data_IF_927840143120
#
_entry.id   IF_927840143120
#
_cell.length_a   1.000
_cell.length_b   1.000
_cell.length_c   1.000
_cell.angle_alpha   90.00
_cell.angle_beta   90.00
_cell.angle_gamma   90.00
#
_symmetry.space_group_name_H-M   'P 1'
#
loop_
_entity.id
_entity.type
_entity.pdbx_description
1 polymer ?
#
# COMPACT_ATOMS: atom_id res chain seq x y z
N UNK A 1 -10.18 28.62 17.25
CA UNK A 1 -10.62 27.61 16.32
C UNK A 1 -9.57 26.40 17.28
N UNK A 2 -10.41 25.03 17.61
CA UNK A 2 -10.14 24.19 17.90
C UNK A 2 -9.20 23.22 17.12
N UNK A 3 -7.77 22.51 17.71
CA UNK A 3 -7.43 21.88 16.40
C UNK A 3 -8.14 20.77 16.52
N UNK A 4 -8.33 20.19 15.00
CA UNK A 4 -8.75 18.36 15.03
C UNK A 4 -8.25 18.15 13.82
N UNK A 5 -8.58 16.56 13.35
CA UNK A 5 -7.42 15.57 12.36
C UNK A 5 -8.35 16.57 11.04
N UNK A 6 -9.52 17.08 10.96
CA UNK A 6 -10.10 17.40 9.74
C UNK A 6 -9.77 18.65 9.32
N UNK A 7 -9.65 19.94 10.33
CA UNK A 7 -9.03 20.81 9.47
C UNK A 7 -7.40 20.64 8.89
N UNK A 8 -6.34 19.96 10.22
CA UNK A 8 -5.07 19.30 9.76
C UNK A 8 -4.83 18.59 8.36
N UNK A 9 -6.09 17.32 8.04
CA UNK A 9 -5.61 16.82 6.86
C UNK A 9 -6.40 17.73 5.95
N UNK A 10 -7.06 18.22 5.49
CA UNK A 10 -7.68 19.48 4.64
C UNK A 10 -6.52 20.44 4.25
N UNK A 11 -5.51 20.55 4.73
CA UNK A 11 -4.74 22.00 4.55
C UNK A 11 -3.34 21.33 4.30
N UNK A 12 -3.29 19.69 4.79
CA UNK A 12 -1.64 18.83 4.23
C UNK A 12 -2.10 18.33 3.41
N UNK A 13 -3.25 17.94 3.48
CA UNK A 13 -3.71 17.34 1.70
C UNK A 13 -4.12 17.96 0.40
N UNK A 14 -4.49 19.42 0.64
CA UNK A 14 -4.42 20.32 -0.62
C UNK A 14 -3.30 20.78 -1.18
N UNK A 15 -2.20 20.44 -0.60
CA UNK A 15 -1.09 20.99 -1.20
C UNK A 15 -0.78 19.43 -2.12
N UNK A 16 -1.33 18.39 -2.32
CA UNK A 16 -1.19 17.27 -3.49
C UNK A 16 -1.94 17.27 -4.10
N UNK A 17 -3.12 18.25 -4.52
CA UNK A 17 -3.95 18.57 -5.22
C UNK A 17 -5.14 17.28 -5.45
N UNK A 18 -5.70 17.29 -4.24
CA UNK A 18 -6.53 16.00 -5.09
C UNK A 18 -7.64 16.12 -5.82
N UNK A 19 -8.22 15.42 -6.63
CA UNK A 19 -9.02 15.59 -8.09
C UNK A 19 -10.53 15.50 -7.27
N UNK A 20 -10.76 14.91 -6.31
CA UNK A 20 -12.47 14.68 -5.79
C UNK A 20 -11.62 14.54 -3.97
N UNK A 21 -13.17 14.77 -2.96
CA UNK A 21 -13.01 14.42 -1.92
C UNK A 21 -14.16 13.88 -1.30
N UNK A 22 -14.79 12.67 -0.96
CA UNK A 22 -16.33 12.08 -0.58
C UNK A 22 -15.81 12.23 0.77
N UNK A 23 -17.55 12.59 1.56
CA UNK A 23 -17.47 12.42 3.25
C UNK A 23 -18.64 11.34 2.89
N UNK A 24 -18.66 10.26 3.84
CA UNK A 24 -19.42 9.29 4.00
C UNK A 24 -19.62 9.80 5.62
N UNK A 25 -20.74 9.85 5.95
CA UNK A 25 -21.28 9.42 7.63
C UNK A 25 -22.18 8.76 7.76
N UNK A 26 -21.80 8.06 8.91
CA UNK A 26 -22.72 6.59 9.68
C UNK A 26 -23.00 6.92 11.01
N UNK A 27 -24.04 6.67 12.01
CA UNK A 27 -24.34 6.90 13.19
C UNK A 27 -23.33 6.75 13.77
N UNK A 28 -22.39 5.77 13.39
CA UNK A 28 -20.64 5.60 14.78
C UNK A 28 -19.63 5.80 14.16
N UNK A 29 -19.70 6.40 13.06
CA UNK A 29 -18.53 6.70 11.88
C UNK A 29 -18.34 7.63 11.07
N UNK A 30 -17.24 8.49 10.87
CA UNK A 30 -17.38 9.60 9.45
C UNK A 30 -16.08 9.07 8.39
N UNK A 31 -16.19 9.31 7.63
CA UNK A 31 -14.69 9.13 6.99
C UNK A 31 -15.08 10.13 5.68
N UNK A 32 -13.24 10.60 5.30
CA UNK A 32 -13.00 11.12 4.11
C UNK A 32 -12.37 10.48 3.01
N UNK A 33 -12.65 10.83 2.13
CA UNK A 33 -11.92 10.15 1.10
C UNK A 33 -11.44 10.62 0.03
N UNK A 34 -9.68 11.09 0.09
CA UNK A 34 -9.14 12.24 -1.03
C UNK A 34 -8.67 11.63 -2.25
N UNK A 35 -9.40 11.50 -3.42
CA UNK A 35 -8.90 11.03 -4.63
C UNK A 35 -8.01 11.26 -4.85
N UNK A 36 -6.82 10.95 -5.82
CA UNK A 36 -5.90 11.22 -6.97
C UNK A 36 -5.62 10.27 -7.78
N UNK A 37 -6.19 10.38 -8.72
CA UNK A 37 -6.47 10.10 -10.19
C UNK A 37 -7.04 8.72 -10.05
N UNK A 38 -5.88 7.80 -10.22
CA UNK A 38 -6.07 6.37 -9.81
C UNK A 38 -5.55 6.03 -8.51
N UNK A 39 -5.59 7.00 -7.72
CA UNK A 39 -5.06 6.53 -6.08
C UNK A 39 -6.24 7.38 -4.79
N UNK A 40 -6.61 6.88 -3.87
CA UNK A 40 -7.21 7.12 -2.82
C UNK A 40 -6.76 6.87 -1.64
N UNK A 41 -7.08 8.02 -0.77
CA UNK A 41 -6.77 8.04 0.76
C UNK A 41 -7.80 8.02 1.71
N UNK A 42 -8.32 7.32 2.36
CA UNK A 42 -9.53 7.51 3.25
C UNK A 42 -8.80 7.44 4.44
N UNK A 43 -9.21 8.19 5.53
CA UNK A 43 -9.70 8.64 6.70
C UNK A 43 -10.56 8.42 7.51
N UNK A 44 -10.69 7.17 8.12
CA UNK A 44 -12.05 7.05 9.26
C UNK A 44 -11.60 7.25 10.62
N UNK A 45 -12.78 8.04 11.11
CA UNK A 45 -12.82 8.83 12.54
C UNK A 45 -13.68 8.39 12.94
N UNK A 46 -13.46 8.50 14.30
CA UNK A 46 -14.43 8.28 15.51
C UNK A 46 -14.91 9.42 16.10
N UNK A 47 -14.59 10.36 15.50
CA UNK A 47 -14.51 12.09 16.11
C UNK A 47 -13.75 12.99 15.83
N UNK A 48 -14.21 14.57 15.79
CA UNK A 48 -12.83 15.22 15.21
C UNK A 48 -11.81 15.31 15.04
N UNK A 49 -11.34 15.10 16.68
CA UNK A 49 -10.28 14.52 17.38
C UNK A 49 -9.45 13.10 17.80
N UNK A 50 -10.18 12.04 17.05
CA UNK A 50 -9.53 10.75 16.70
C UNK A 50 -10.12 10.20 15.34
N UNK A 51 -8.73 9.87 15.20
CA UNK A 51 -8.31 9.09 13.49
C UNK A 51 -9.18 7.25 14.34
N UNK A 52 -9.59 6.71 13.74
CA UNK A 52 -9.78 5.43 13.60
C UNK A 52 -8.66 4.42 12.47
N UNK A 53 -8.91 4.76 11.49
CA UNK A 53 -8.35 3.80 10.54
C UNK A 53 -7.71 5.52 9.37
N UNK A 54 -6.53 5.11 8.80
CA UNK A 54 -5.82 5.72 7.67
C UNK A 54 -5.21 4.29 6.49
N UNK A 55 -5.64 4.56 5.22
CA UNK A 55 -5.72 3.53 4.30
C UNK A 55 -5.51 4.43 3.15
N UNK A 56 -4.69 3.66 2.13
CA UNK A 56 -4.54 4.34 1.08
C UNK A 56 -4.46 2.62 -0.02
N UNK A 57 -5.05 3.41 -0.89
CA UNK A 57 -5.11 2.34 -2.14
C UNK A 57 -5.26 2.70 -3.78
N UNK A 58 -5.41 2.25 -4.37
CA UNK A 58 -5.78 2.33 -5.98
C UNK A 58 -7.12 2.33 -6.54
N UNK A 59 -8.09 3.22 -7.28
CA UNK A 59 -8.98 2.09 -8.17
C UNK A 59 -9.02 2.58 -9.40
N UNK A 60 -9.68 1.99 -10.14
CA UNK A 60 -9.79 2.02 -11.75
C UNK A 60 -11.14 1.77 -12.37
N UNK A 61 -11.92 2.68 -12.81
CA UNK A 61 -13.22 2.29 -13.27
C UNK A 61 -14.20 1.46 -12.35
N UNK A 62 -14.33 2.27 -11.16
CA UNK A 62 -14.64 2.06 -10.08
C UNK A 62 -14.59 0.18 -9.10
N UNK A 63 -13.31 -0.36 -9.79
CA UNK A 63 -12.75 -1.02 -9.14
C UNK A 63 -11.55 -0.95 -8.13
N UNK A 64 -12.04 -1.09 -6.67
CA UNK A 64 -10.73 -1.20 -5.95
C UNK A 64 -9.58 -2.21 -6.06
N UNK A 65 -8.26 -1.76 -6.12
CA UNK A 65 -6.91 -3.08 -6.10
C UNK A 65 -7.42 -3.86 -4.72
N UNK A 66 -6.91 -4.90 -4.94
CA UNK A 66 -6.86 -6.09 -3.56
C UNK A 66 -5.95 -6.11 -2.68
N UNK A 67 -5.66 -4.83 -2.80
CA UNK A 67 -4.14 -4.41 -2.02
C UNK A 67 -4.45 -3.22 -1.05
N UNK A 68 -3.86 -2.68 -0.38
CA UNK A 68 -3.69 -1.28 1.09
C UNK A 68 -2.74 -0.96 1.57
N UNK A 69 -2.28 0.07 1.51
CA UNK A 69 -1.43 0.60 2.55
C UNK A 69 -2.38 1.43 3.48
N UNK A 70 -2.09 0.84 4.67
CA UNK A 70 -2.60 1.34 6.28
C UNK A 70 -1.50 1.65 6.77
N UNK A 71 -1.75 2.57 7.75
CA UNK A 71 -0.59 3.37 8.89
C UNK A 71 -1.51 2.29 10.02
N UNK A 72 -0.19 2.04 10.78
CA UNK A 72 0.07 0.97 11.92
C UNK A 72 1.21 1.65 13.14
N UNK A 73 0.69 1.65 14.40
CA UNK A 73 1.75 2.38 15.01
C UNK A 73 2.85 1.62 14.95
N UNK A 74 2.92 0.05 15.33
CA UNK A 74 4.04 -0.36 15.56
C UNK A 74 4.77 -1.34 13.97
N UNK A 75 4.40 -0.91 13.05
CA UNK A 75 5.48 -0.95 11.59
C UNK A 75 5.75 -0.22 11.80
N UNK A 76 7.33 -0.22 11.04
CA UNK A 76 7.95 0.58 10.72
C UNK A 76 7.64 1.56 10.10
N UNK A 77 8.25 2.85 10.05
CA UNK A 77 7.77 4.02 9.48
C UNK A 77 5.96 4.01 9.13
N UNK A 78 5.38 3.63 10.31
CA UNK A 78 3.89 3.32 10.58
C UNK A 78 2.99 2.64 8.94
N UNK A 79 4.01 2.35 8.45
CA UNK A 79 3.50 1.12 6.97
C UNK A 79 3.39 0.18 7.09
N UNK A 80 1.84 -0.32 6.53
CA UNK A 80 1.96 -1.66 6.63
C UNK A 80 1.16 -1.91 5.55
N UNK A 81 1.79 -3.22 4.31
CA UNK A 81 0.58 -3.40 3.04
C UNK A 81 0.08 -4.88 3.59
N UNK A 82 -1.07 -4.87 3.05
CA UNK A 82 -2.10 -5.52 3.74
C UNK A 82 -2.85 -6.33 2.06
N UNK A 83 -3.49 -7.18 1.89
CA UNK A 83 -4.12 -7.88 1.26
C UNK A 83 -5.58 -7.75 1.48
N UNK A 84 -6.36 -7.20 1.09
CA UNK A 84 -8.23 -7.39 1.24
C UNK A 84 -9.08 -8.20 1.77
N UNK A 85 -8.49 -9.69 0.49
CA UNK A 85 -9.35 -11.01 0.99
C UNK A 85 -9.14 -11.23 2.20
N UNK A 86 -8.13 -11.31 3.03
CA UNK A 86 -8.03 -11.74 4.60
C UNK A 86 -8.00 -11.14 5.25
N UNK A 87 -9.30 -10.06 5.41
CA UNK A 87 -9.26 -9.29 6.55
C UNK A 87 -10.08 -10.22 8.01
N UNK A 88 -9.08 -10.83 8.29
CA UNK A 88 -9.52 -11.28 9.72
C UNK A 88 -9.59 -9.66 10.53
N UNK A 89 -10.84 -9.81 11.21
CA UNK A 89 -10.84 -8.41 12.16
C UNK A 89 -10.26 -8.20 13.22
N UNK A 90 -8.58 -7.42 12.65
CA UNK A 90 -7.83 -7.15 13.41
C UNK A 90 -7.81 -5.95 14.18
N UNK A 91 -8.70 -5.47 15.59
CA UNK A 91 -9.15 -4.47 16.11
C UNK A 91 -7.96 -3.85 16.46
N UNK A 92 -6.94 -3.65 16.17
CA UNK A 92 -5.56 -3.48 16.92
C UNK A 92 -4.90 -2.49 16.53
N UNK A 93 -5.29 -1.77 17.51
CA UNK A 93 -4.31 -0.70 17.75
C UNK A 93 -4.27 0.67 17.03
N UNK A 94 -5.26 1.05 16.05
CA UNK A 94 -5.04 2.33 15.15
C UNK A 94 -5.54 3.51 15.88
N UNK A 95 -6.14 4.02 16.72
CA UNK A 95 -6.92 5.10 17.82
C UNK A 95 -5.82 6.33 17.77
N UNK A 96 -5.72 7.00 16.72
CA UNK A 96 -4.81 8.17 16.79
C UNK A 96 -5.73 9.64 17.39
N UNK A 97 -5.37 9.85 18.72
CA UNK A 97 -5.88 11.27 19.40
C UNK A 97 -4.77 12.48 18.68
N UNK A 98 -5.78 13.59 18.64
CA UNK A 98 -4.88 14.46 18.10
C UNK A 98 -4.27 15.02 18.89
N UNK A 99 -2.78 15.23 18.85
CA UNK A 99 -1.74 15.90 19.81
C UNK A 99 -0.35 15.86 18.73
N UNK A 100 0.71 16.35 19.53
CA UNK A 100 1.74 16.67 18.27
C UNK A 100 2.70 15.29 18.12
N UNK A 101 2.91 14.25 18.85
CA UNK A 101 3.33 13.04 18.68
C UNK A 101 2.69 12.30 17.71
N UNK A 102 1.41 12.06 17.67
CA UNK A 102 0.55 11.66 16.93
C UNK A 102 1.00 12.31 15.34
N UNK A 103 0.84 13.92 15.23
CA UNK A 103 0.76 14.29 13.91
C UNK A 103 2.23 13.99 13.48
N UNK A 104 3.06 13.99 14.43
CA UNK A 104 4.64 13.59 13.56
C UNK A 104 4.34 12.32 13.16
N UNK A 105 3.82 11.15 13.83
CA UNK A 105 3.54 9.95 12.70
C UNK A 105 3.22 9.56 12.19
N UNK A 106 1.83 10.59 11.82
CA UNK A 106 1.22 10.39 10.48
C UNK A 106 1.38 11.63 9.69
N UNK A 107 2.78 11.80 9.78
CA UNK A 107 3.23 12.86 8.81
C UNK A 107 4.54 12.25 8.07
N UNK A 108 5.07 11.06 9.31
CA UNK A 108 5.83 10.75 8.50
C UNK A 108 5.80 9.71 7.43
N UNK A 109 4.03 9.24 7.58
CA UNK A 109 3.47 7.85 6.94
C UNK A 109 3.37 9.07 5.80
N UNK A 110 2.57 9.72 5.69
CA UNK A 110 2.13 10.16 4.73
C UNK A 110 3.33 11.02 4.07
N UNK A 111 4.27 11.73 4.21
CA UNK A 111 5.63 12.09 3.02
C UNK A 111 6.35 10.83 2.30
N UNK A 112 6.71 9.56 3.84
CA UNK A 112 6.81 8.33 2.98
C UNK A 112 5.74 8.17 1.85
N UNK A 113 4.71 8.12 1.26
CA UNK A 113 3.82 7.67 0.37
C UNK A 113 4.04 9.01 -0.71
N UNK A 114 3.64 10.39 0.05
CA UNK A 114 3.43 11.40 -1.25
C UNK A 114 4.52 12.17 -1.62
N UNK A 115 5.75 12.17 -0.74
CA UNK A 115 6.68 12.72 -1.29
C UNK A 115 8.11 12.45 -1.13
N UNK A 116 8.63 10.79 0.25
CA UNK A 116 10.00 10.33 -0.74
C UNK A 116 9.81 9.52 -2.05
N UNK A 117 9.23 8.81 -2.09
CA UNK A 117 8.75 7.75 -3.09
C UNK A 117 9.17 6.40 -2.71
N UNK A 118 9.29 5.51 -2.83
CA UNK A 118 9.82 3.81 -2.79
C UNK A 118 10.73 3.33 -4.10
N UNK A 119 11.12 2.20 -3.59
CA UNK A 119 12.14 1.40 -4.53
C UNK A 119 11.04 0.15 -4.41
N UNK A 120 11.39 -0.46 -5.69
CA UNK A 120 10.93 -1.40 -6.35
C UNK A 120 11.91 -2.72 -7.14
N UNK A 121 12.10 -3.71 -6.10
CA UNK A 121 12.80 -4.83 -6.37
C UNK A 121 11.69 -5.70 -6.63
N UNK A 122 11.63 -6.02 -8.54
CA UNK A 122 10.51 -7.02 -8.60
C UNK A 122 11.31 -8.11 -9.28
N UNK A 123 11.16 -9.13 -9.03
CA UNK A 123 11.52 -11.02 -9.02
C UNK A 123 10.70 -11.36 -10.31
N UNK A 124 11.58 -11.43 -11.32
CA UNK A 124 10.95 -11.89 -12.74
C UNK A 124 11.36 -13.12 -13.51
N UNK A 125 10.51 -13.88 -13.69
CA UNK A 125 11.31 -15.37 -14.23
C UNK A 125 10.57 -15.81 -15.82
N UNK A 126 11.28 -15.78 -16.61
CA UNK A 126 10.92 -16.06 -17.93
C UNK A 126 9.86 -14.99 -18.73
N UNK A 127 9.92 -13.85 -18.25
CA UNK A 127 9.58 -12.67 -18.44
C UNK A 127 7.97 -12.40 -17.55
N UNK A 128 7.77 -13.48 -16.35
CA UNK A 128 6.37 -12.88 -15.35
C UNK A 128 6.99 -12.77 -14.18
N UNK A 129 6.52 -11.53 -14.04
CA UNK A 129 6.72 -10.61 -12.28
C UNK A 129 5.87 -12.03 -11.28
N UNK A 130 7.25 -12.26 -10.86
CA UNK A 130 6.51 -13.36 -8.77
C UNK A 130 6.40 -13.14 -7.62
N UNK A 131 7.31 -11.93 -7.92
CA UNK A 131 7.61 -11.16 -6.26
C UNK A 131 8.28 -9.83 -6.30
N UNK A 132 7.35 -8.78 -5.89
CA UNK A 132 7.30 -7.56 -5.25
C UNK A 132 8.16 -7.53 -4.46
N UNK A 133 9.71 -6.87 -4.02
CA UNK A 133 10.03 -6.14 -2.47
C UNK A 133 9.49 -4.62 -2.81
N UNK A 134 8.80 -4.33 -1.86
CA UNK A 134 8.61 -2.74 -1.99
C UNK A 134 9.86 -2.13 -0.90
N UNK A 135 10.04 -1.02 -1.09
CA UNK A 135 11.39 -0.70 -0.06
C UNK A 135 10.92 0.82 0.31
N UNK A 136 10.22 1.28 1.35
CA UNK A 136 9.82 2.60 1.97
C UNK A 136 10.82 3.11 2.73
N UNK A 137 12.10 4.12 2.60
CA UNK A 137 12.88 3.88 3.49
C UNK A 137 13.36 2.81 4.36
N UNK A 138 13.48 3.14 5.51
CA UNK A 138 13.95 1.71 6.31
C UNK A 138 13.06 0.49 6.33
N UNK A 139 11.62 0.58 5.85
CA UNK A 139 10.64 -0.45 6.02
C UNK A 139 10.68 -1.27 4.38
N UNK A 140 11.02 -2.77 4.71
CA UNK A 140 11.01 -3.23 3.83
C UNK A 140 9.29 -4.05 3.93
N UNK A 141 8.35 -4.02 2.78
CA UNK A 141 7.13 -4.87 2.36
C UNK A 141 7.08 -5.96 1.54
N UNK A 142 7.42 -6.73 1.65
CA UNK A 142 7.43 -8.36 0.40
C UNK A 142 6.08 -8.41 0.32
N UNK A 143 5.53 -8.39 -0.61
CA UNK A 143 4.09 -8.34 -1.73
C UNK A 143 4.75 -9.96 -1.71
N UNK A 144 4.13 -11.06 -1.71
CA UNK A 144 4.11 -11.86 -2.30
C UNK A 144 2.75 -12.23 -3.21
N UNK A 145 3.22 -12.84 -4.37
CA UNK A 145 2.15 -12.66 -5.61
C UNK A 145 1.62 -14.05 -4.87
N UNK A 146 0.93 -14.40 -4.09
CA UNK A 146 -0.16 -15.97 -4.14
C UNK A 146 -0.43 -16.32 -5.31
N UNK A 147 -0.25 -16.98 -5.81
CA UNK A 147 -1.38 -18.18 -6.33
C UNK A 147 -1.96 -19.03 -5.07
N UNK A 148 -2.89 -19.20 -4.88
CA UNK A 148 -4.09 -20.39 -4.17
C UNK A 148 -3.64 -21.18 -4.65
N UNK A 149 -2.74 -21.89 -5.45
CA UNK A 149 -2.32 -23.15 -5.50
C UNK A 149 -1.01 -23.77 -5.37
N UNK A 150 -0.35 -24.56 -4.15
CA UNK A 150 0.76 -25.16 -4.44
C UNK A 150 1.99 -24.81 -4.84
N UNK A 151 3.25 -24.66 -3.95
CA UNK A 151 4.74 -25.13 -4.53
C UNK A 151 5.10 -25.16 -5.78
N UNK A 152 6.27 -24.13 -5.66
CA UNK A 152 7.13 -24.36 -7.14
C UNK A 152 6.86 -23.94 -8.03
N UNK A 153 7.23 -22.58 -8.18
CA UNK A 153 7.04 -21.54 -9.39
C UNK A 153 6.27 -21.55 -10.47
N UNK A 154 5.28 -20.09 -10.61
CA UNK A 154 4.62 -19.41 -11.12
C UNK A 154 4.07 -20.31 -13.00
N UNK A 155 2.93 -21.03 -12.37
CA UNK A 155 2.50 -21.51 -13.84
C UNK A 155 2.39 -20.39 -15.31
N UNK A 156 3.19 -20.46 -16.21
CA UNK A 156 2.31 -19.89 -17.99
C UNK A 156 1.07 -20.09 -17.58
N UNK A 157 0.71 -18.98 -17.56
CA UNK A 157 -0.91 -18.27 -17.94
C UNK A 157 -1.36 -18.36 -16.31
N UNK A 158 -0.63 -18.05 -15.60
CA UNK A 158 -1.21 -17.21 -14.58
C UNK A 158 -1.54 -15.65 -14.34
N UNK A 159 -2.84 -15.26 -14.67
CA UNK A 159 -3.33 -13.64 -15.01
C UNK A 159 -3.32 -12.84 -13.88
N UNK A 160 -2.77 -13.61 -12.33
CA UNK A 160 -2.80 -12.44 -11.14
C UNK A 160 -1.30 -12.12 -11.27
N UNK A 161 -0.25 -12.35 -11.91
CA UNK A 161 0.66 -11.43 -12.87
C UNK A 161 0.40 -10.11 -12.87
N UNK A 162 -0.93 -10.07 -13.71
CA UNK A 162 -1.00 -8.76 -14.27
C UNK A 162 -1.93 -8.13 -13.52
N UNK A 163 -2.62 -8.40 -12.87
CA UNK A 163 -3.79 -8.37 -10.90
C UNK A 163 -2.96 -7.98 -10.38
N UNK A 164 -1.59 -7.57 -10.15
CA UNK A 164 -0.84 -7.55 -8.69
C UNK A 164 0.08 -6.30 -8.84
N UNK A 165 0.35 -6.23 -9.79
CA UNK A 165 1.49 -5.09 -10.31
C UNK A 165 0.79 -3.50 -10.07
N UNK A 166 -0.94 -3.49 -9.67
CA UNK A 166 -1.76 -2.32 -9.89
C UNK A 166 -1.56 -1.72 -8.68
N UNK A 167 -1.22 -1.80 -7.34
CA UNK A 167 -1.53 -0.65 -6.46
C UNK A 167 -0.03 0.41 -6.70
N UNK A 168 0.84 -0.06 -6.57
CA UNK A 168 2.39 0.21 -6.69
C UNK A 168 2.41 1.33 -8.39
N UNK A 169 1.77 0.50 -9.72
CA UNK A 169 1.94 0.80 -10.62
C UNK A 169 1.00 2.07 -11.24
N UNK A 170 -0.33 1.56 -10.20
CA UNK A 170 -1.65 2.65 -10.36
C UNK A 170 -1.50 3.63 -8.97
N UNK A 171 -0.60 4.05 -8.00
CA UNK A 171 -0.02 4.72 -7.57
C UNK A 171 0.77 5.79 -7.87
N UNK A 172 -0.47 6.80 -8.63
CA UNK A 172 0.03 8.10 -9.61
C UNK A 172 0.85 8.65 -8.07
N UNK A 173 0.06 8.80 -6.97
CA UNK A 173 0.70 9.47 -6.48
C UNK A 173 2.73 9.22 -6.04
N UNK A 174 3.35 10.61 -6.43
CA UNK A 174 4.81 10.72 -6.14
C UNK A 174 5.00 9.64 -7.06
N UNK A 175 4.89 9.32 -8.56
CA UNK A 175 5.14 8.62 -9.84
C UNK A 175 6.53 8.88 -9.64
N UNK A 176 7.29 9.77 -9.98
CA UNK A 176 8.14 10.80 -9.89
C UNK A 176 9.44 10.20 -9.07
N UNK A 177 9.17 9.78 -8.12
CA UNK A 177 10.16 9.61 -6.73
C UNK A 177 9.97 8.27 -7.08
N UNK A 178 9.51 7.57 -7.77
CA UNK A 178 9.85 6.06 -7.39
C UNK A 178 10.98 5.72 -8.61
N UNK A 179 11.29 4.29 -7.77
CA UNK A 179 12.83 3.90 -8.27
C UNK A 179 12.51 2.40 -8.46
N UNK A 180 12.85 1.76 -9.87
CA UNK A 180 12.42 0.43 -9.95
C UNK A 180 13.89 -0.58 -10.71
N UNK A 181 13.36 -1.45 -9.94
CA UNK A 181 15.06 -2.69 -10.56
C UNK A 181 14.31 -3.48 -10.29
N UNK A 182 14.53 -4.28 -11.71
CA UNK A 182 13.91 -5.67 -12.32
C UNK A 182 15.51 -6.82 -11.85
N UNK A 183 15.32 -8.08 -11.47
CA UNK A 183 16.09 -9.15 -10.85
C UNK A 183 15.55 -10.30 -11.91
N UNK A 184 16.04 -10.61 -12.72
CA UNK A 184 15.62 -11.22 -13.59
C UNK A 184 16.48 -13.14 -12.83
N UNK A 185 16.00 -13.99 -12.38
CA UNK A 185 15.77 -15.14 -11.94
C UNK A 185 16.07 -16.40 -12.63
N UNK A 186 17.45 -16.93 -12.97
CA UNK A 186 17.80 -17.88 -14.09
C UNK A 186 17.13 -19.03 -12.86
N UNK A 187 17.16 -20.19 -14.11
CA UNK A 187 16.98 -21.69 -13.64
C UNK A 187 18.03 -22.06 -13.44
N UNK A 188 18.17 -23.12 -12.24
CA UNK A 188 19.08 -23.21 -11.37
C UNK A 188 19.86 -24.69 -12.64
N UNK A 189 20.66 -24.33 -12.77
CA UNK A 189 21.73 -25.61 -13.98
C UNK A 189 21.07 -26.83 -13.23
N UNK A 190 21.10 -27.90 -13.68
CA UNK A 190 20.63 -29.11 -13.25
C UNK A 190 22.36 -29.65 -13.65
N UNK A 191 22.88 -29.52 -12.35
CA UNK A 191 24.37 -30.48 -12.74
C UNK A 191 23.67 -32.28 -12.85
N UNK A 192 23.79 -32.41 -14.22
CA UNK A 192 23.16 -34.01 -14.11
C UNK A 192 24.15 -34.88 -13.82
N UNK A 193 24.15 -35.54 -12.62
CA UNK A 193 25.50 -36.15 -12.65
C UNK A 193 24.67 -37.38 -13.37
N UNK A 194 25.81 -37.92 -14.37
CA UNK A 194 24.84 -39.41 -15.40
C UNK A 194 25.66 -40.33 -13.97
N UNK A 195 24.45 -41.04 -13.59
CA UNK A 195 24.78 -42.58 -13.47
C UNK A 195 24.80 -43.06 -14.70
N UNK A 196 26.06 -43.73 -14.87
CA UNK A 196 26.17 -44.72 -15.85
C UNK A 196 25.76 -46.07 -15.02
N UNK A 197 24.50 -46.52 -16.10
CA UNK A 197 23.91 -48.19 -15.83
C UNK A 197 25.02 -49.15 -16.39
#
# INVERSE_FOLDING_TARGET
MTANWIKYLEQKLSQFNPTDVENRETEYKSSLTYYFQTSYLTVEFLDSTTINQVELGTYKNGIFSDYKILFHNSAPNFTKVKQRLFEIDENVNYVLTYDKANVEKLNIFLDSLFTNGWTEKIFSYKGFDYLIIVEIDNATHRIELKSNAEQDIPMPMDNLGIKMNIIWNNLKINARNRKKSIIEVKPLKKNVVQQRV
#
